data_IF_714929718330
#
_entry.id   IF_714929718330
#
_cell.length_a   1.000
_cell.length_b   1.000
_cell.length_c   1.000
_cell.angle_alpha   90.00
_cell.angle_beta   90.00
_cell.angle_gamma   90.00
#
_symmetry.space_group_name_H-M   'P 1'
#
loop_
_entity.id
_entity.type
_entity.pdbx_description
1 polymer ?
#
# COMPACT_ATOMS: atom_id res chain seq x y z
N UNK A 1 -3.42 -22.36 11.45
CA UNK A 1 -4.17 -22.25 10.65
C UNK A 1 -4.44 -20.86 9.87
N UNK A 2 -4.57 -20.94 8.72
CA UNK A 2 -4.19 -19.51 7.97
C UNK A 2 -5.38 -18.77 8.03
N UNK A 3 -5.81 -17.72 8.45
CA UNK A 3 -7.53 -17.06 8.71
C UNK A 3 -8.01 -16.96 6.85
N UNK A 4 -8.50 -17.56 6.43
CA UNK A 4 -8.99 -17.12 4.85
C UNK A 4 -9.91 -15.77 5.20
N UNK A 5 -8.99 -14.98 5.05
CA UNK A 5 -9.70 -13.82 4.02
C UNK A 5 -10.53 -13.48 3.22
N UNK A 6 -11.96 -13.10 2.79
CA UNK A 6 -12.79 -13.40 1.79
C UNK A 6 -11.86 -12.46 0.60
N UNK A 7 -12.05 -10.58 1.52
CA UNK A 7 -11.56 -9.50 0.67
C UNK A 7 -10.73 -8.92 1.56
N UNK A 8 -9.65 -8.73 0.72
CA UNK A 8 -8.44 -8.06 2.11
C UNK A 8 -8.73 -6.82 2.11
N UNK A 9 -9.26 -5.99 1.05
CA UNK A 9 -9.74 -4.46 0.80
C UNK A 9 -10.72 -4.44 2.01
N UNK A 10 -11.62 -5.17 2.54
CA UNK A 10 -12.32 -5.09 3.39
C UNK A 10 -12.60 -4.91 4.59
N UNK A 11 -11.54 -6.14 4.64
CA UNK A 11 -10.78 -6.19 5.96
C UNK A 11 -9.69 -5.19 6.50
N UNK A 12 -9.04 -4.94 5.39
CA UNK A 12 -8.05 -3.48 5.88
C UNK A 12 -8.65 -2.31 6.00
N UNK A 13 -10.06 -2.10 5.65
CA UNK A 13 -10.83 -1.40 5.58
C UNK A 13 -11.69 -1.53 6.99
N UNK A 14 -11.44 -2.39 7.49
CA UNK A 14 -12.90 -2.63 8.28
C UNK A 14 -14.31 -2.65 8.35
N UNK A 15 -14.69 -3.38 6.99
CA UNK A 15 -16.02 -2.91 6.51
C UNK A 15 -16.70 -4.26 7.22
N UNK A 16 -17.79 -3.90 8.12
CA UNK A 16 -18.30 -5.27 8.48
C UNK A 16 -19.70 -5.80 7.40
N UNK A 17 -19.93 -7.24 7.34
CA UNK A 17 -21.06 -7.62 6.69
C UNK A 17 -22.42 -6.72 7.07
N UNK A 18 -23.05 -6.01 5.83
CA UNK A 18 -24.35 -5.56 6.07
C UNK A 18 -24.35 -3.95 6.57
N UNK A 19 -22.65 -3.51 6.81
CA UNK A 19 -22.83 -2.23 6.56
C UNK A 19 -23.13 -1.37 5.65
N UNK A 20 -22.82 0.09 5.11
CA UNK A 20 -23.57 0.85 4.10
C UNK A 20 -22.38 0.68 3.24
N UNK A 21 -21.14 0.84 3.40
CA UNK A 21 -20.19 0.29 2.78
C UNK A 21 -19.83 -1.26 2.02
N UNK A 22 -20.51 -2.10 2.82
CA UNK A 22 -20.63 -3.63 1.99
C UNK A 22 -21.82 -3.56 1.04
N UNK A 23 -22.31 -2.82 2.07
CA UNK A 23 -23.90 -2.63 0.14
C UNK A 23 -23.46 -2.13 -1.11
N UNK A 24 -22.75 -1.06 -0.64
CA UNK A 24 -22.40 -0.28 -1.83
C UNK A 24 -21.13 -1.21 -2.75
N UNK A 25 -20.19 -2.12 -1.83
CA UNK A 25 -19.26 -2.67 -2.81
C UNK A 25 -19.86 -3.59 -3.14
N UNK A 26 -20.52 -4.15 -2.52
CA UNK A 26 -21.62 -5.52 -3.51
C UNK A 26 -22.34 -5.18 -4.73
N UNK A 27 -22.35 -4.02 -4.91
CA UNK A 27 -23.01 -3.34 -6.37
C UNK A 27 -21.89 -3.79 -7.47
N UNK A 28 -20.49 -3.89 -7.07
CA UNK A 28 -19.39 -4.20 -7.79
C UNK A 28 -18.62 -5.04 -7.73
N UNK A 29 -19.35 -6.42 -7.54
CA UNK A 29 -18.65 -7.56 -7.35
C UNK A 29 -17.56 -7.96 -8.10
N UNK A 30 -17.35 -7.58 -9.52
CA UNK A 30 -16.17 -8.01 -10.01
C UNK A 30 -15.24 -7.09 -9.86
N UNK A 31 -15.54 -6.03 -9.21
CA UNK A 31 -14.27 -5.18 -8.60
C UNK A 31 -13.68 -5.95 -7.33
N UNK A 32 -14.41 -6.31 -6.55
CA UNK A 32 -13.90 -6.85 -4.99
C UNK A 32 -13.32 -8.66 -5.72
N UNK A 33 -14.21 -9.49 -6.44
CA UNK A 33 -13.68 -10.45 -7.25
C UNK A 33 -12.02 -10.42 -7.62
N UNK A 34 -11.58 -9.50 -8.83
CA UNK A 34 -10.75 -9.60 -9.48
C UNK A 34 -10.05 -8.51 -8.53
N UNK A 35 -10.05 -7.37 -7.14
CA UNK A 35 -8.68 -7.09 -6.61
C UNK A 35 -8.28 -8.49 -5.52
N UNK A 36 -9.43 -9.54 -5.09
CA UNK A 36 -8.92 -10.04 -4.16
C UNK A 36 -8.47 -11.44 -4.61
N UNK A 37 -8.61 -11.64 -6.50
CA UNK A 37 -7.62 -12.46 -7.53
C UNK A 37 -6.28 -12.01 -7.18
N UNK A 38 -6.68 -10.66 -7.77
CA UNK A 38 -5.08 -10.12 -7.77
C UNK A 38 -4.13 -9.73 -6.49
N UNK A 39 -4.64 -9.86 -5.36
CA UNK A 39 -4.12 -9.95 -4.42
C UNK A 39 -3.45 -11.56 -4.16
N UNK A 40 -4.31 -12.70 -4.17
CA UNK A 40 -3.65 -13.95 -4.69
C UNK A 40 -2.67 -14.57 -5.54
N UNK A 41 -2.89 -14.02 -6.54
CA UNK A 41 -1.90 -13.82 -7.51
C UNK A 41 -0.54 -13.42 -7.16
N UNK A 42 -0.15 -12.57 -6.43
CA UNK A 42 0.77 -11.55 -6.10
C UNK A 42 1.37 -12.10 -4.44
N UNK A 43 0.83 -12.34 -3.81
CA UNK A 43 0.98 -13.29 -2.41
C UNK A 43 0.78 -14.41 -2.47
N UNK A 44 0.01 -15.73 -2.91
CA UNK A 44 -0.14 -16.69 -3.00
C UNK A 44 -0.15 -17.07 -4.24
N UNK A 45 0.64 -17.37 -4.92
CA UNK A 45 0.90 -17.71 -6.43
C UNK A 45 0.72 -19.51 -6.16
N UNK A 46 0.06 -19.53 -7.40
CA UNK A 46 0.40 -21.30 -8.08
C UNK A 46 1.75 -21.56 -8.24
N UNK A 47 2.13 -20.94 -9.13
CA UNK A 47 3.65 -20.57 -8.93
C UNK A 47 4.41 -19.89 -8.81
N UNK A 48 4.87 -19.83 -7.86
CA UNK A 48 6.03 -18.44 -7.15
C UNK A 48 7.05 -17.70 -8.00
N UNK A 49 7.34 -18.52 -8.96
CA UNK A 49 8.71 -17.80 -10.29
C UNK A 49 9.91 -17.70 -8.63
N UNK A 50 10.76 -17.11 -8.91
CA UNK A 50 11.66 -16.53 -8.60
C UNK A 50 11.87 -15.47 -7.66
N UNK A 51 10.75 -14.45 -7.64
CA UNK A 51 10.10 -13.53 -6.63
C UNK A 51 9.64 -14.10 -5.26
N UNK A 52 10.27 -14.14 -4.15
CA UNK A 52 10.34 -14.93 -2.89
C UNK A 52 9.04 -14.64 -2.25
N UNK A 53 8.69 -15.29 -1.22
CA UNK A 53 7.21 -14.62 -0.39
C UNK A 53 8.13 -13.66 0.94
N UNK A 54 9.32 -14.02 0.70
CA UNK A 54 9.75 -13.21 1.76
C UNK A 54 10.07 -11.55 0.86
N UNK A 55 10.60 -11.42 -0.01
CA UNK A 55 10.93 -10.24 -1.17
C UNK A 55 9.80 -9.48 -1.05
N UNK A 56 8.31 -10.71 -1.97
CA UNK A 56 6.77 -9.81 -1.70
C UNK A 56 6.48 -9.06 -0.46
N UNK A 57 6.41 -9.83 0.99
CA UNK A 57 5.91 -9.22 2.37
C UNK A 57 6.95 -8.36 1.98
N UNK A 58 8.28 -7.95 2.32
CA UNK A 58 9.28 -7.07 2.33
C UNK A 58 8.96 -5.80 1.67
N UNK A 59 8.68 -6.17 0.61
CA UNK A 59 8.62 -4.94 -0.69
C UNK A 59 6.86 -4.38 0.26
N UNK A 60 6.10 -5.05 0.29
CA UNK A 60 4.51 -5.06 0.50
C UNK A 60 4.62 -3.91 1.84
N UNK A 61 5.21 -4.42 3.21
CA UNK A 61 5.60 -3.80 4.54
C UNK A 61 6.54 -2.16 3.69
N UNK A 62 7.57 -1.99 2.99
CA UNK A 62 8.02 -1.11 2.70
C UNK A 62 6.62 0.15 1.88
N UNK A 63 6.44 -0.32 0.96
CA UNK A 63 4.97 0.21 0.07
C UNK A 63 4.39 1.27 1.36
N UNK A 64 3.72 -0.11 1.63
CA UNK A 64 2.75 0.54 2.78
C UNK A 64 2.93 1.56 3.61
N UNK A 65 3.71 1.68 4.26
CA UNK A 65 5.03 2.45 4.96
C UNK A 65 5.09 3.79 4.09
N UNK A 66 5.54 3.81 3.39
CA UNK A 66 5.69 5.09 2.50
C UNK A 66 4.26 5.81 1.63
N UNK A 67 3.68 4.95 1.91
CA UNK A 67 1.72 5.44 1.88
C UNK A 67 1.30 5.93 3.50
N UNK A 68 1.89 5.98 4.26
CA UNK A 68 1.28 6.30 5.53
C UNK A 68 0.71 6.08 5.92
N UNK A 69 -0.14 4.57 6.08
CA UNK A 69 -0.98 3.72 6.17
C UNK A 69 -0.65 2.59 7.75
N UNK A 70 -0.46 2.98 8.72
CA UNK A 70 -0.10 1.91 9.70
C UNK A 70 -0.64 0.60 9.86
N UNK A 71 -2.08 1.18 9.63
CA UNK A 71 -2.67 -0.23 9.61
C UNK A 71 -2.70 -1.70 8.83
N UNK A 72 -1.83 -0.95 7.38
CA UNK A 72 -1.45 -1.60 6.45
C UNK A 72 -0.53 -2.44 6.17
N UNK A 73 0.69 -1.32 6.60
CA UNK A 73 1.90 -1.76 7.51
C UNK A 73 2.29 -2.65 8.14
N UNK A 74 1.22 -2.75 9.22
CA UNK A 74 1.15 -4.44 9.88
C UNK A 74 0.46 -5.21 9.74
N UNK A 75 -0.42 -5.21 9.02
CA UNK A 75 -0.84 -6.17 8.23
C UNK A 75 0.16 -7.04 7.42
N UNK A 76 0.74 -6.18 6.70
CA UNK A 76 1.99 -6.92 5.45
C UNK A 76 3.26 -7.73 6.18
N UNK A 77 3.38 -6.15 8.06
CA UNK A 77 4.64 -6.92 8.48
C UNK A 77 4.43 -8.02 9.20
N UNK A 78 3.34 -7.92 9.75
CA UNK A 78 3.00 -9.65 10.72
C UNK A 78 2.94 -10.75 9.37
N UNK A 79 2.97 -11.06 8.38
CA UNK A 79 3.65 -12.10 7.29
C UNK A 79 4.80 -12.12 7.22
N UNK A 80 5.08 -11.21 6.94
CA UNK A 80 6.73 -11.03 7.15
C UNK A 80 7.31 -11.44 8.09
N UNK A 81 7.04 -11.45 9.00
CA UNK A 81 7.56 -11.95 10.77
C UNK A 81 7.07 -13.19 10.68
N UNK A 82 6.16 -13.68 10.40
CA UNK A 82 5.80 -15.32 10.19
C UNK A 82 6.46 -16.02 9.42
N UNK A 83 6.93 -15.72 8.47
CA UNK A 83 7.91 -15.54 7.37
C UNK A 83 9.76 -16.26 8.14
N UNK A 84 9.81 -16.07 9.23
CA UNK A 84 10.75 -16.45 10.08
C UNK A 84 11.99 -15.63 10.40
N UNK A 85 11.98 -13.94 10.14
CA UNK A 85 12.75 -13.23 9.59
C UNK A 85 12.58 -11.50 10.65
N UNK A 86 12.28 -11.79 12.43
CA UNK A 86 12.23 -10.58 12.52
C UNK A 86 13.30 -9.57 12.44
N UNK A 87 14.54 -9.89 12.42
CA UNK A 87 15.54 -9.00 12.08
C UNK A 87 15.72 -8.30 10.95
N UNK A 88 14.60 -8.85 9.59
CA UNK A 88 14.56 -8.07 8.28
C UNK A 88 13.20 -7.02 9.22
N UNK A 89 12.06 -7.44 9.37
CA UNK A 89 11.27 -6.42 9.44
C UNK A 89 11.71 -5.25 10.29
N UNK A 90 12.86 -5.08 11.08
CA UNK A 90 13.35 -3.72 12.04
C UNK A 90 14.28 -2.97 10.97
N UNK A 91 14.84 -4.08 9.59
CA UNK A 91 15.74 -2.93 8.74
C UNK A 91 14.77 -2.38 7.99
N UNK A 92 13.20 -3.04 7.34
CA UNK A 92 12.15 -2.55 6.99
C UNK A 92 11.58 -1.23 7.70
N UNK A 93 11.47 -1.25 8.76
CA UNK A 93 11.09 -0.36 9.37
C UNK A 93 12.15 1.12 9.29
N UNK A 94 13.39 0.50 9.92
CA UNK A 94 14.02 1.73 9.71
C UNK A 94 14.20 2.69 7.91
N UNK A 95 13.90 1.64 7.08
CA UNK A 95 14.21 2.00 5.86
C UNK A 95 13.01 2.54 5.42
N UNK A 96 11.40 2.52 5.58
CA UNK A 96 10.64 3.27 5.78
C UNK A 96 10.60 4.64 5.93
N UNK A 97 11.11 4.32 7.49
CA UNK A 97 11.59 5.86 7.83
C UNK A 97 12.18 6.83 7.43
N UNK A 98 13.73 6.23 6.91
CA UNK A 98 14.27 6.65 5.59
C UNK A 98 14.01 7.40 4.14
N UNK A 99 13.13 6.52 3.68
CA UNK A 99 12.16 6.80 2.97
C UNK A 99 11.07 7.52 2.69
N UNK A 100 10.84 7.64 4.08
CA UNK A 100 9.89 8.81 4.07
C UNK A 100 9.51 10.02 3.08
N UNK A 101 8.73 10.48 2.33
CA UNK A 101 8.60 11.87 1.58
C UNK A 101 7.12 12.30 1.05
N UNK A 102 6.37 12.95 0.20
CA UNK A 102 5.40 13.00 -0.69
C UNK A 102 5.70 13.29 -1.74
N UNK A 103 5.45 12.73 -2.90
CA UNK A 103 5.49 12.80 -4.02
C UNK A 103 4.02 12.75 -4.92
N UNK A 104 3.94 12.73 -6.13
CA UNK A 104 4.68 12.03 -6.80
C UNK A 104 5.74 13.44 -7.29
N UNK A 105 7.20 12.61 -7.40
CA UNK A 105 8.11 13.77 -7.72
C UNK A 105 8.63 13.49 -9.54
N UNK A 106 9.50 13.81 -9.84
CA UNK A 106 9.97 13.89 -11.00
C UNK A 106 9.90 14.72 -12.65
N UNK A 107 10.13 14.71 -13.59
CA UNK A 107 10.00 15.51 -14.56
C UNK A 107 9.43 14.85 -15.52
N UNK A 108 8.20 15.52 -16.33
CA UNK A 108 7.56 15.08 -17.90
C UNK A 108 8.85 15.73 -19.07
N UNK A 109 8.61 15.14 -20.22
CA UNK A 109 9.24 15.30 -21.49
C UNK A 109 8.59 17.22 -21.59
N UNK A 110 9.76 17.65 -22.47
CA UNK A 110 9.27 19.19 -22.43
C UNK A 110 7.78 18.95 -23.21
N UNK A 111 7.15 19.99 -22.65
CA UNK A 111 5.39 19.86 -23.08
C UNK A 111 4.66 20.39 -21.78
N UNK A 112 3.20 20.86 -22.28
CA UNK A 112 2.51 21.47 -21.37
C UNK A 112 2.47 20.43 -19.95
N UNK A 113 2.78 19.77 -19.53
CA UNK A 113 2.31 18.95 -18.12
C UNK A 113 3.86 19.19 -17.45
N UNK A 114 4.74 19.89 -17.72
CA UNK A 114 6.28 20.76 -17.41
C UNK A 114 6.27 21.48 -16.01
N UNK A 115 5.05 22.02 -16.04
CA UNK A 115 4.37 22.80 -14.96
C UNK A 115 3.64 21.56 -14.06
N UNK A 116 3.29 20.43 -13.89
CA UNK A 116 3.60 19.78 -12.35
C UNK A 116 4.91 19.36 -12.01
N UNK A 117 6.11 19.36 -13.00
CA UNK A 117 7.42 18.66 -12.53
C UNK A 117 7.69 19.30 -11.03
N UNK A 118 8.02 18.32 -10.41
CA UNK A 118 8.53 18.63 -9.00
C UNK A 118 9.91 17.52 -8.83
N UNK A 119 10.90 18.28 -7.95
CA UNK A 119 12.19 17.49 -7.83
C UNK A 119 11.76 17.25 -6.11
N UNK A 120 12.44 15.52 -5.66
CA UNK A 120 12.39 15.39 -4.76
C UNK A 120 13.58 14.68 -4.17
N UNK A 121 13.42 13.67 -3.35
CA UNK A 121 14.70 13.10 -2.69
C UNK A 121 14.78 11.77 -3.00
N UNK A 122 15.80 11.41 -4.12
CA UNK A 122 16.21 10.21 -4.77
C UNK A 122 16.97 9.11 -3.47
N UNK A 123 15.81 8.48 -3.16
CA UNK A 123 16.28 7.07 -2.01
C UNK A 123 16.86 6.49 -2.36
N UNK A 124 17.82 5.98 -1.33
CA UNK A 124 18.92 4.97 -1.73
C UNK A 124 18.75 4.21 0.12
N UNK A 125 18.54 2.76 -0.11
CA UNK A 125 19.08 2.11 1.31
C UNK A 125 20.52 2.62 1.81
N UNK A 126 20.47 2.48 3.03
CA UNK A 126 21.53 2.73 3.51
C UNK A 126 22.74 1.89 3.66
N UNK A 127 23.65 2.32 3.80
CA UNK A 127 24.80 1.62 3.76
C UNK A 127 24.69 0.57 4.70
N UNK A 128 25.00 0.60 6.02
CA UNK A 128 24.97 -0.72 7.46
C UNK A 128 23.44 -1.50 6.33
N UNK A 129 22.55 -1.31 6.34
CA UNK A 129 21.34 -2.11 5.64
C UNK A 129 21.49 -3.05 3.95
N UNK A 130 22.19 -2.09 3.31
CA UNK A 130 22.49 -2.97 2.11
C UNK A 130 22.87 -4.03 2.34
N UNK A 131 24.30 -4.55 3.95
CA UNK A 131 24.58 -5.64 4.01
C UNK A 131 23.57 -7.03 4.31
N UNK A 132 23.13 -6.01 5.29
CA UNK A 132 21.56 -7.00 5.70
C UNK A 132 20.48 -7.24 5.03
N UNK A 133 20.02 -6.49 4.23
CA UNK A 133 19.40 -6.69 2.73
C UNK A 133 19.77 -7.91 1.97
N UNK A 134 20.83 -7.76 1.45
CA UNK A 134 21.87 -8.00 0.15
C UNK A 134 20.82 -7.35 -0.84
N UNK A 135 22.12 -7.49 -1.96
CA UNK A 135 21.68 -6.62 -3.16
C UNK A 135 20.14 -6.65 -4.16
N UNK A 136 19.60 -7.87 -4.09
CA UNK A 136 18.49 -8.52 -4.50
C UNK A 136 17.24 -7.51 -4.01
N UNK A 137 17.30 -7.57 -2.97
CA UNK A 137 16.18 -7.16 -1.78
C UNK A 137 16.54 -5.54 -2.07
N UNK A 138 17.33 -5.02 -1.73
CA UNK A 138 18.09 -3.55 -1.49
C UNK A 138 17.28 -2.96 -2.98
N UNK A 139 17.65 -3.17 -4.67
CA UNK A 139 17.40 -3.20 -5.25
C UNK A 139 15.95 -3.26 -5.47
N UNK A 140 15.03 -3.92 -4.78
CA UNK A 140 13.75 -3.98 -5.18
C UNK A 140 12.76 -3.01 -4.12
N UNK A 141 13.66 -2.33 -3.26
CA UNK A 141 13.23 -1.65 -2.19
C UNK A 141 13.37 0.26 -2.96
N UNK A 142 14.57 -0.10 -3.45
CA UNK A 142 14.65 1.24 -4.53
C UNK A 142 13.91 1.33 -5.41
N UNK A 143 13.41 0.29 -5.93
CA UNK A 143 12.86 0.66 -7.66
C UNK A 143 11.12 0.70 -6.96
N UNK A 144 10.54 0.10 -5.72
CA UNK A 144 9.14 0.01 -5.01
C UNK A 144 9.42 1.76 -4.22
N UNK A 145 10.76 2.76 -4.19
CA UNK A 145 10.85 3.77 -3.59
C UNK A 145 10.45 4.78 -5.59
N UNK A 146 10.92 4.32 -5.95
CA UNK A 146 11.29 4.86 -7.77
C UNK A 146 9.30 4.81 -8.02
N UNK A 147 8.97 3.95 -7.77
CA UNK A 147 7.47 3.73 -8.28
C UNK A 147 6.17 4.28 -7.77
N UNK A 148 6.48 4.24 -6.34
CA UNK A 148 5.61 5.11 -5.57
C UNK A 148 5.51 6.51 -5.44
N UNK A 149 7.15 6.97 -5.51
CA UNK A 149 7.46 8.27 -5.25
C UNK A 149 7.69 9.39 -6.29
N UNK A 150 8.45 8.64 -7.20
CA UNK A 150 9.24 8.98 -8.43
C UNK A 150 8.89 8.47 -10.01
N UNK A 151 7.25 8.06 -10.05
CA UNK A 151 6.67 7.37 -11.27
C UNK A 151 7.29 8.09 -12.37
N UNK A 152 7.58 9.26 -12.70
CA UNK A 152 8.04 9.77 -13.70
C UNK A 152 9.20 10.30 -14.33
N UNK A 153 10.33 9.29 -13.04
CA UNK A 153 11.52 9.26 -13.68
C UNK A 153 11.53 7.88 -13.47
N UNK A 154 10.56 6.59 -14.14
CA UNK A 154 11.12 5.43 -14.03
C UNK A 154 11.59 5.59 -15.61
N UNK A 155 13.13 4.95 -15.80
CA UNK A 155 13.88 4.59 -16.77
C UNK A 155 14.34 3.28 -17.23
N UNK A 156 15.13 2.90 -18.63
CA UNK A 156 15.79 2.01 -18.77
C UNK A 156 16.97 1.96 -18.08
N UNK A 157 17.10 3.17 -17.22
CA UNK A 157 18.71 2.75 -16.34
C UNK A 157 18.23 2.13 -15.10
N UNK A 158 17.08 2.96 -14.72
CA UNK A 158 16.26 2.18 -13.19
C UNK A 158 16.00 0.59 -13.48
N UNK A 159 15.54 0.21 -14.47
CA UNK A 159 15.35 -1.65 -14.62
C UNK A 159 16.39 -2.06 -14.78
N UNK A 160 17.87 -1.33 -15.51
CA UNK A 160 19.00 -1.86 -15.41
C UNK A 160 19.56 -2.49 -14.06
N UNK A 161 19.65 -1.20 -13.19
CA UNK A 161 19.87 -1.54 -11.67
C UNK A 161 19.59 -3.00 -11.32
N UNK A 162 17.73 -3.48 -11.26
CA UNK A 162 17.80 -4.65 -11.23
C UNK A 162 18.11 -5.74 -11.47
N UNK A 163 18.26 -5.67 -13.07
CA UNK A 163 18.93 -6.85 -13.74
C UNK A 163 20.71 -7.01 -12.92
N UNK A 164 21.26 -6.06 -13.10
CA UNK A 164 22.80 -5.97 -12.25
C UNK A 164 22.69 -6.98 -10.51
N UNK A 165 21.46 -6.62 -9.93
CA UNK A 165 21.05 -6.92 -8.65
C UNK A 165 20.66 -8.24 -8.80
N UNK A 166 20.53 -9.24 -9.94
CA UNK A 166 20.13 -10.59 -10.28
C UNK A 166 18.58 -10.77 -10.33
N UNK A 167 18.06 -9.61 -10.71
CA UNK A 167 16.55 -9.78 -11.25
C UNK A 167 16.06 -10.53 -12.30
N UNK A 168 15.48 -11.58 -12.93
CA UNK A 168 14.97 -11.40 -14.56
C UNK A 168 13.84 -10.45 -14.62
N UNK A 169 13.87 -10.41 -16.20
CA UNK A 169 12.99 -9.71 -16.62
C UNK A 169 11.52 -10.17 -15.79
N UNK A 170 11.30 -11.22 -16.31
CA UNK A 170 9.85 -11.70 -15.92
C UNK A 170 9.97 -11.36 -14.06
N UNK A 171 10.72 -11.23 -13.43
CA UNK A 171 10.99 -11.37 -11.99
C UNK A 171 10.39 -9.49 -11.85
N UNK A 172 10.99 -8.63 -12.65
CA UNK A 172 10.85 -7.50 -12.98
C UNK A 172 9.62 -6.99 -13.09
N UNK A 173 8.91 -7.76 -13.80
CA UNK A 173 7.06 -7.20 -14.26
C UNK A 173 6.56 -7.82 -13.28
N UNK A 174 7.27 -8.81 -11.97
CA UNK A 174 6.09 -9.25 -11.05
C UNK A 174 5.82 -8.14 -10.06
N UNK A 175 7.75 -7.71 -9.85
CA UNK A 175 7.69 -6.89 -8.83
C UNK A 175 7.22 -5.38 -8.82
N UNK A 176 6.98 -4.83 -10.26
CA UNK A 176 6.34 -3.94 -10.79
C UNK A 176 5.24 -3.93 -10.23
N UNK A 177 4.71 -5.33 -10.57
CA UNK A 177 2.96 -5.23 -10.71
C UNK A 177 2.44 -5.31 -9.23
N UNK A 178 3.48 -6.04 -8.33
CA UNK A 178 3.34 -6.12 -6.94
C UNK A 178 3.28 -4.69 -6.45
N UNK A 179 4.16 -3.67 -6.83
CA UNK A 179 3.91 -1.88 -6.18
C UNK A 179 2.70 -2.00 -7.01
N UNK A 180 2.56 -1.64 -8.16
CA UNK A 180 1.20 -1.10 -8.67
C UNK A 180 0.31 -1.72 -8.00
N UNK A 181 -0.53 -2.77 -8.13
CA UNK A 181 -1.52 -3.49 -6.68
C UNK A 181 -1.45 -2.83 -5.76
N UNK A 182 -0.21 -3.15 -4.48
CA UNK A 182 -0.10 -2.20 -3.15
C UNK A 182 -0.48 -0.83 -3.56
N UNK A 183 0.14 -0.06 -4.43
CA UNK A 183 -0.40 1.13 -4.33
C UNK A 183 -1.92 1.98 -5.00
N UNK A 184 -2.56 0.56 -5.16
CA UNK A 184 -4.25 0.97 -5.74
C UNK A 184 -4.64 0.38 -4.90
N UNK A 185 -4.42 -1.27 -3.88
CA UNK A 185 -5.40 -1.45 -2.92
C UNK A 185 -5.00 -0.35 -1.63
N UNK A 186 -3.96 -0.31 -0.91
CA UNK A 186 -3.83 1.13 -0.13
C UNK A 186 -4.51 2.20 -0.54
N UNK A 187 -4.15 2.78 -1.27
CA UNK A 187 -4.96 4.15 -2.08
C UNK A 187 -6.78 3.72 -1.82
N UNK A 188 -7.41 2.38 -1.97
CA UNK A 188 -8.88 2.02 -1.81
C UNK A 188 -9.07 2.32 -0.74
N UNK A 189 -8.33 1.32 0.36
CA UNK A 189 -8.55 1.43 1.72
C UNK A 189 -8.62 2.83 2.15
N UNK A 190 -7.49 3.57 2.06
CA UNK A 190 -7.80 5.20 2.85
C UNK A 190 -9.01 5.46 2.02
N UNK A 191 -9.54 5.81 0.99
CA UNK A 191 -10.57 6.46 0.57
C UNK A 191 -12.10 5.78 1.15
N UNK A 192 -11.94 4.24 1.42
CA UNK A 192 -13.38 3.92 2.18
C UNK A 192 -13.26 3.73 3.29
N UNK A 193 -12.16 3.67 4.41
CA UNK A 193 -11.61 4.53 5.32
C UNK A 193 -12.69 5.63 5.84
N UNK A 194 -11.84 6.56 4.95
CA UNK A 194 -12.02 8.34 4.64
C UNK A 194 -13.82 8.49 4.42
N UNK A 195 -14.47 7.28 3.74
CA UNK A 195 -15.91 7.64 3.61
C UNK A 195 -16.38 6.83 4.68
N UNK A 196 -16.26 5.95 5.44
CA UNK A 196 -16.88 5.50 6.94
C UNK A 196 -16.71 6.75 8.02
N UNK A 197 -15.52 7.28 8.23
CA UNK A 197 -15.38 8.57 8.73
C UNK A 197 -16.38 9.63 8.86
N UNK A 198 -16.38 10.01 7.59
CA UNK A 198 -17.51 10.81 6.98
C UNK A 198 -18.49 10.77 7.61
N UNK A 199 -19.57 9.35 6.99
CA UNK A 199 -20.70 8.99 7.11
C UNK A 199 -20.76 8.95 8.96
N UNK A 200 -20.19 8.53 9.51
CA UNK A 200 -20.51 8.40 11.27
C UNK A 200 -20.25 9.91 11.92
N UNK A 201 -19.53 10.88 10.80
CA UNK A 201 -19.54 12.49 11.66
C UNK A 201 -21.06 12.95 11.54
N UNK A 202 -21.07 12.29 10.16
CA UNK A 202 -22.78 13.29 9.49
C UNK A 202 -24.32 12.63 10.53
N UNK A 203 -23.66 11.48 10.78
CA UNK A 203 -24.58 10.12 12.11
C UNK A 203 -25.03 11.15 13.17
N UNK A 204 -23.51 11.31 13.99
CA UNK A 204 -23.91 12.33 15.40
C UNK A 204 -24.18 13.23 15.23
N UNK A 205 -23.85 13.80 14.38
CA UNK A 205 -24.19 15.60 13.99
C UNK A 205 -26.16 15.36 14.28
N UNK A 206 -26.72 14.52 13.14
CA UNK A 206 -27.90 14.14 13.21
C UNK A 206 -28.43 13.85 14.59
N UNK A 207 -28.29 13.37 15.14
CA UNK A 207 -28.54 12.25 16.57
C UNK A 207 -28.29 13.74 17.40
N UNK A 208 -27.21 14.49 17.39
CA UNK A 208 -27.05 15.61 18.00
C UNK A 208 -28.52 16.85 18.22
N UNK A 209 -28.12 16.96 16.89
CA UNK A 209 -29.61 18.01 16.38
C UNK A 209 -31.19 17.32 16.93
N UNK A 210 -31.19 16.09 16.87
CA UNK A 210 -32.38 15.55 17.15
C UNK A 210 -32.55 15.74 18.62
N UNK A 211 -31.64 15.35 20.07
CA UNK A 211 -31.56 15.74 21.08
C UNK A 211 -31.62 16.85 21.69
N UNK A 212 -31.09 18.17 21.03
CA UNK A 212 -31.37 19.32 21.01
C UNK A 212 -32.82 19.57 20.95
N UNK A 213 -33.25 18.95 19.33
CA UNK A 213 -34.77 19.78 19.54
C UNK A 213 -35.60 18.91 20.49
N UNK A 214 -35.37 17.67 20.86
CA UNK A 214 -36.30 16.75 21.73
C UNK A 214 -36.09 17.76 23.35
N UNK A 215 -34.81 18.65 23.75
CA UNK A 215 -34.98 19.06 24.82
C UNK A 215 -35.63 20.40 24.44
N UNK A 216 -35.24 20.96 23.26
CA UNK A 216 -36.34 22.24 23.42
C UNK A 216 -37.88 22.22 23.11
N UNK A 217 -38.24 21.29 22.44
CA UNK A 217 -39.65 20.89 22.37
C UNK A 217 -40.06 20.27 23.75
N UNK A 218 -39.58 19.72 24.47
CA UNK A 218 -40.18 19.12 26.34
C UNK A 218 -39.99 20.05 27.23
N UNK A 219 -39.79 21.22 26.98
CA UNK A 219 -39.70 22.66 27.74
C UNK A 219 -39.06 22.03 29.15
N UNK A 220 -38.18 21.21 29.23
CA UNK A 220 -37.45 21.21 30.81
C UNK A 220 -36.29 21.86 30.25
N UNK A 221 -36.15 23.13 30.94
CA UNK A 221 -35.14 24.05 31.03
C UNK A 221 -35.19 24.47 32.60
#
# INVERSE_FOLDING_TARGET
MSTHIPDVIDHLAGIQSGSNLDVLRNQRPQARENAQKSYLALFAPEFPGDVTALERYAVATFVAGLHGQPHVTEFYSAELQRLGHPRRTDVIDTEIALGAAKGPYGAYPEGPLTVENEQGPVYQVSADNRERLGARLTAALEHAHLLVLHPRDASPAALQKLLDAGWSTTDIVTLSQLVSFLSFQIRVVAGLRALADASAVETNDAEYTQIFTGVLASGAV
#
